data_IF_064208359724
#
_entry.id   IF_064208359724
#
_cell.length_a   1.000
_cell.length_b   1.000
_cell.length_c   1.000
_cell.angle_alpha   90.00
_cell.angle_beta   90.00
_cell.angle_gamma   90.00
#
_symmetry.space_group_name_H-M   'P 1'
#
loop_
_entity.id
_entity.type
_entity.pdbx_description
1 polymer ?
#
# COMPACT_ATOMS: atom_id res chain seq x y z
N UNK A 1 -20.49 15.95 -4.91
CA UNK A 1 -19.89 17.38 -5.00
C UNK A 1 -19.61 17.20 -3.22
N UNK A 2 -20.14 17.53 -2.38
CA UNK A 2 -20.07 17.74 -0.96
C UNK A 2 -18.87 16.47 -0.34
N UNK A 3 -19.11 15.95 -0.82
CA UNK A 3 -18.39 14.08 -0.11
C UNK A 3 -16.92 13.88 -0.71
N UNK A 4 -17.01 14.61 -1.92
CA UNK A 4 -15.15 14.61 -2.38
C UNK A 4 -15.22 16.23 -2.04
N UNK A 5 -15.15 17.20 -1.95
CA UNK A 5 -14.27 18.19 -1.46
C UNK A 5 -14.13 17.72 -0.24
N UNK A 6 -14.43 16.90 0.87
CA UNK A 6 -14.08 16.23 2.00
C UNK A 6 -12.53 14.83 2.08
N UNK A 7 -13.00 15.02 0.62
CA UNK A 7 -11.60 14.02 0.42
C UNK A 7 -10.33 14.52 0.44
N UNK A 8 -10.45 16.03 0.25
CA UNK A 8 -8.76 16.69 0.81
C UNK A 8 -8.62 16.40 2.06
N UNK A 9 -9.43 16.10 2.69
CA UNK A 9 -8.75 16.04 4.52
C UNK A 9 -8.54 14.19 4.74
N UNK A 10 -8.92 13.27 3.38
CA UNK A 10 -8.40 11.89 3.12
C UNK A 10 -8.13 11.97 1.62
N UNK A 11 -7.04 12.36 1.95
CA UNK A 11 -6.06 11.98 0.18
C UNK A 11 -5.82 10.49 -0.03
N UNK A 12 -5.77 10.11 0.71
CA UNK A 12 -5.63 8.27 1.04
C UNK A 12 -6.76 7.42 0.14
N UNK A 13 -7.98 7.82 0.19
CA UNK A 13 -9.33 7.57 -0.56
C UNK A 13 -9.62 7.83 -1.61
N UNK A 14 -9.16 8.88 -2.09
CA UNK A 14 -8.97 9.75 -3.35
C UNK A 14 -7.61 8.92 -3.96
N UNK A 15 -7.00 8.45 -3.60
CA UNK A 15 -6.18 7.77 -4.08
C UNK A 15 -6.12 6.25 -4.21
N UNK A 16 -6.71 5.72 -3.56
CA UNK A 16 -6.56 4.30 -3.42
C UNK A 16 -8.33 3.57 -3.69
N UNK A 17 -8.86 4.82 -3.58
CA UNK A 17 -10.31 4.12 -3.91
C UNK A 17 -10.98 4.07 -2.35
N UNK A 18 -12.28 3.68 -2.35
CA UNK A 18 -13.06 3.51 -1.17
C UNK A 18 -14.39 2.37 -1.97
N UNK A 19 -14.78 1.40 -1.27
CA UNK A 19 -16.17 0.10 -1.81
C UNK A 19 -16.61 0.15 -0.45
N UNK A 20 -18.33 0.96 -0.84
CA UNK A 20 -19.26 0.28 0.53
C UNK A 20 -19.89 -0.18 -0.29
N UNK A 21 -20.93 -1.61 0.87
CA UNK A 21 -21.72 -2.10 0.13
C UNK A 21 -23.38 -1.92 1.25
N UNK A 22 -23.38 -0.89 2.16
CA UNK A 22 -24.36 -1.24 2.73
C UNK A 22 -24.52 0.15 3.09
N UNK A 23 -25.82 1.47 3.65
CA UNK A 23 -26.36 2.40 3.88
C UNK A 23 -25.95 3.16 2.50
N UNK A 24 -26.33 4.80 3.20
CA UNK A 24 -25.99 5.74 1.89
C UNK A 24 -24.55 6.06 1.17
N UNK A 25 -24.01 5.16 1.80
CA UNK A 25 -22.41 4.86 1.29
C UNK A 25 -22.32 4.32 -0.24
N UNK A 26 -23.46 3.47 -0.22
CA UNK A 26 -23.04 2.43 -1.50
C UNK A 26 -23.59 3.64 -2.35
N UNK A 27 -24.01 4.26 -2.75
CA UNK A 27 -24.72 5.50 -3.88
C UNK A 27 -23.86 5.99 -3.88
N UNK A 28 -23.59 7.23 -2.57
CA UNK A 28 -22.81 8.67 -2.36
C UNK A 28 -21.51 8.13 -2.13
N UNK A 29 -20.62 7.12 -1.84
CA UNK A 29 -19.32 7.01 -0.95
C UNK A 29 -18.53 6.19 -1.84
N UNK A 30 -18.79 5.56 -2.87
CA UNK A 30 -17.98 4.97 -4.27
C UNK A 30 -17.07 5.63 -4.61
N UNK A 31 -15.66 5.41 -4.14
CA UNK A 31 -14.69 6.51 -5.17
C UNK A 31 -13.92 5.73 -6.09
N UNK A 32 -13.63 5.42 -7.13
CA UNK A 32 -12.40 5.09 -7.80
C UNK A 32 -11.68 5.51 -7.64
N UNK A 33 -10.51 4.58 -7.12
CA UNK A 33 -8.78 5.11 -7.39
C UNK A 33 -7.71 5.44 -8.22
N UNK A 34 -7.64 6.83 -7.74
CA UNK A 34 -6.94 7.57 -9.26
C UNK A 34 -5.09 6.74 -9.20
N UNK A 35 -4.80 6.53 -7.78
CA UNK A 35 -3.64 5.51 -8.24
C UNK A 35 -3.37 4.06 -8.33
N UNK A 36 -2.86 3.74 -9.29
CA UNK A 36 -2.62 2.36 -9.42
C UNK A 36 -1.18 2.08 -9.04
N UNK A 37 -1.31 0.68 -8.22
CA UNK A 37 0.15 0.27 -7.96
C UNK A 37 0.17 -1.06 -8.03
N UNK A 38 1.47 -1.22 -8.77
CA UNK A 38 1.92 -3.11 -8.99
C UNK A 38 2.51 -2.96 -7.81
N UNK A 39 2.37 -5.18 -7.72
CA UNK A 39 3.16 -5.56 -6.47
C UNK A 39 4.60 -5.60 -7.07
N UNK A 40 5.36 -5.32 -6.13
CA UNK A 40 6.85 -5.10 -6.46
C UNK A 40 7.35 -6.30 -6.40
N UNK A 41 8.11 -6.45 -7.80
CA UNK A 41 8.85 -7.48 -7.90
C UNK A 41 10.52 -7.60 -8.14
N UNK A 42 11.49 -8.33 -7.85
CA UNK A 42 12.87 -8.70 -8.31
C UNK A 42 13.22 -8.44 -10.01
N UNK A 43 14.08 -7.91 -9.84
CA UNK A 43 15.19 -7.36 -11.07
C UNK A 43 15.57 -8.68 -11.51
N UNK A 44 15.95 -9.68 -10.90
CA UNK A 44 16.59 -11.16 -10.92
C UNK A 44 16.25 -12.09 -9.91
N UNK A 45 16.46 -13.91 -11.12
CA UNK A 45 16.12 -14.60 -9.89
C UNK A 45 16.65 -14.59 -8.09
N UNK A 46 15.85 -14.81 -7.05
CA UNK A 46 16.34 -15.00 -6.40
C UNK A 46 16.60 -16.07 -5.52
N UNK A 47 16.87 -17.33 -4.98
CA UNK A 47 16.95 -18.01 -4.32
C UNK A 47 17.19 -17.89 -2.87
N UNK A 48 16.44 -18.06 -1.74
CA UNK A 48 15.92 -17.65 -1.01
C UNK A 48 16.90 -18.79 0.19
N UNK A 49 17.08 -17.80 1.43
CA UNK A 49 17.63 -18.72 2.32
C UNK A 49 17.28 -18.88 3.73
N UNK A 50 17.33 -20.03 4.21
CA UNK A 50 16.97 -20.66 5.31
C UNK A 50 17.68 -20.51 6.78
N UNK A 51 16.88 -19.31 7.25
CA UNK A 51 17.33 -18.96 8.72
C UNK A 51 16.72 -20.01 9.83
N UNK A 52 17.48 -20.89 10.66
CA UNK A 52 17.60 -21.58 11.44
C UNK A 52 17.91 -20.77 13.22
N UNK A 53 16.95 -20.98 13.96
CA UNK A 53 16.71 -19.83 14.95
C UNK A 53 16.37 -20.82 16.11
N UNK A 54 16.67 -20.82 17.30
CA UNK A 54 15.62 -21.29 18.60
C UNK A 54 14.92 -20.03 19.91
N UNK A 55 14.23 -20.49 20.48
CA UNK A 55 14.24 -19.46 21.07
C UNK A 55 14.75 -20.12 23.02
N UNK A 56 15.79 -19.22 22.96
CA UNK A 56 16.37 -19.90 24.59
C UNK A 56 15.56 -19.88 25.89
N UNK A 57 15.08 -20.53 26.53
CA UNK A 57 14.47 -20.16 27.83
C UNK A 57 15.83 -20.48 29.01
N UNK A 58 15.58 -19.01 29.85
CA UNK A 58 16.68 -18.81 30.47
C UNK A 58 16.40 -19.55 31.98
N UNK A 59 15.45 -20.25 31.93
CA UNK A 59 15.31 -21.09 32.98
C UNK A 59 16.03 -22.26 33.00
N UNK A 60 16.66 -23.03 32.20
CA UNK A 60 16.76 -23.92 31.62
C UNK A 60 18.18 -24.30 31.23
N UNK A 61 19.13 -24.99 31.83
CA UNK A 61 20.68 -25.08 31.27
C UNK A 61 20.19 -25.68 29.31
N UNK A 62 21.36 -25.31 28.88
CA UNK A 62 21.60 -25.08 27.38
C UNK A 62 21.36 -26.97 26.95
N UNK A 63 20.39 -27.41 25.94
CA UNK A 63 20.62 -28.54 25.67
C UNK A 63 19.54 -28.76 24.44
N UNK A 64 19.56 -30.14 23.69
CA UNK A 64 18.94 -30.20 22.40
C UNK A 64 17.65 -29.26 22.70
N UNK A 65 17.63 -27.98 21.94
CA UNK A 65 15.98 -27.93 21.27
C UNK A 65 15.85 -27.99 20.20
N UNK A 66 14.29 -27.15 20.26
CA UNK A 66 13.92 -26.88 18.66
C UNK A 66 14.01 -25.69 18.17
N UNK A 67 14.49 -26.55 16.80
CA UNK A 67 14.64 -25.36 15.62
C UNK A 67 13.36 -25.24 14.65
N UNK A 68 13.42 -23.40 14.66
CA UNK A 68 12.33 -23.18 14.12
C UNK A 68 13.24 -23.03 12.53
N UNK A 69 12.26 -22.68 11.46
CA UNK A 69 13.12 -21.85 10.12
C UNK A 69 11.87 -20.49 9.50
N UNK A 70 12.95 -19.90 8.99
CA UNK A 70 12.59 -19.09 8.40
C UNK A 70 12.97 -18.50 7.28
N UNK A 71 12.04 -18.71 6.26
CA UNK A 71 12.66 -18.38 4.66
C UNK A 71 13.22 -16.69 4.80
N UNK A 72 14.28 -16.44 3.97
CA UNK A 72 14.62 -14.85 3.95
C UNK A 72 14.93 -14.53 2.74
N UNK A 73 15.30 -13.65 2.49
CA UNK A 73 16.15 -13.20 1.05
C UNK A 73 16.62 -11.76 1.32
N UNK A 74 17.63 -10.95 -0.21
CA UNK A 74 17.59 -9.53 -0.45
C UNK A 74 17.82 -9.88 -1.73
N UNK A 75 16.92 -8.56 -2.18
CA UNK A 75 17.22 -8.95 -3.81
C UNK A 75 16.72 -7.18 -4.29
N UNK A 76 16.76 -6.82 -5.56
CA UNK A 76 16.77 -5.61 -6.10
C UNK A 76 15.01 -5.27 -6.81
N UNK A 77 14.25 -4.68 -6.28
CA UNK A 77 12.79 -4.62 -6.02
C UNK A 77 12.87 -3.49 -7.20
N UNK A 78 11.76 -3.60 -8.64
CA UNK A 78 11.37 -2.82 -9.18
C UNK A 78 10.05 -2.64 -8.51
N UNK A 79 10.18 -1.12 -8.42
CA UNK A 79 8.42 -0.79 -7.83
C UNK A 79 7.72 0.27 -8.85
N UNK A 80 6.20 0.11 -9.59
CA UNK A 80 5.54 1.04 -10.06
C UNK A 80 4.44 1.34 -9.61
N UNK A 81 4.26 2.50 -9.96
CA UNK A 81 2.63 3.27 -9.65
C UNK A 81 2.44 3.76 -10.91
N UNK A 82 1.51 4.41 -11.24
CA UNK A 82 0.49 5.21 -11.84
C UNK A 82 -0.38 5.74 -11.47
N UNK A 83 -0.24 7.68 -11.89
CA UNK A 83 -1.54 8.17 -11.08
C UNK A 83 -2.11 8.41 -12.24
N UNK A 84 -3.40 8.56 -12.67
CA UNK A 84 -4.69 9.25 -13.82
C UNK A 84 -5.20 10.81 -12.53
N UNK A 85 -4.22 11.35 -13.26
CA UNK A 85 -4.55 12.92 -12.28
C UNK A 85 -5.84 13.44 -12.73
N UNK A 86 -6.62 12.93 -14.50
CA UNK A 86 -8.16 13.39 -14.17
C UNK A 86 -9.02 13.21 -13.35
N UNK A 87 -8.57 11.49 -12.69
CA UNK A 87 -9.70 11.04 -11.63
C UNK A 87 -9.14 11.54 -10.31
N UNK A 88 -7.93 12.02 -10.35
CA UNK A 88 -7.69 12.63 -8.72
C UNK A 88 -8.20 13.66 -8.40
N UNK A 89 -8.42 14.91 -9.77
CA UNK A 89 -9.17 15.87 -9.92
C UNK A 89 -10.32 15.80 -9.38
N UNK A 90 -11.10 15.04 -10.42
CA UNK A 90 -12.58 14.82 -9.94
C UNK A 90 -12.69 14.07 -8.65
N UNK A 91 -11.93 13.17 -8.03
CA UNK A 91 -11.80 12.80 -6.41
C UNK A 91 -11.67 13.61 -5.55
N UNK A 92 -10.93 14.98 -5.82
CA UNK A 92 -10.79 15.88 -4.78
C UNK A 92 -11.81 17.14 -4.84
N UNK A 93 -12.54 16.54 -5.77
CA UNK A 93 -14.07 17.38 -5.56
C UNK A 93 -14.10 18.95 -6.77
N UNK A 94 -12.99 18.77 -8.10
CA UNK A 94 -12.89 19.46 -9.07
C UNK A 94 -10.92 20.60 -8.77
N UNK A 95 -10.22 19.59 -7.99
CA UNK A 95 -9.08 20.32 -7.47
C UNK A 95 -8.50 20.76 -8.74
N UNK A 96 -7.57 21.49 -8.74
CA UNK A 96 -6.76 22.43 -9.61
C UNK A 96 -5.56 21.39 -10.05
N UNK A 97 -4.86 21.36 -11.46
CA UNK A 97 -3.91 20.16 -12.17
C UNK A 97 -2.90 20.59 -11.32
N UNK A 98 -2.41 21.82 -10.85
CA UNK A 98 -1.25 21.92 -9.69
C UNK A 98 -1.38 21.27 -8.12
N UNK A 99 -2.54 21.72 -7.77
CA UNK A 99 -2.76 20.62 -6.62
C UNK A 99 -2.86 19.33 -6.89
N UNK A 100 -3.05 18.12 -7.65
CA UNK A 100 -2.99 17.53 -8.10
C UNK A 100 -1.55 16.78 -8.68
N UNK A 101 -1.19 17.39 -9.49
CA UNK A 101 0.62 17.32 -9.41
C UNK A 101 1.29 17.61 -7.40
N UNK A 102 1.44 18.18 -7.01
CA UNK A 102 1.90 18.13 -5.53
C UNK A 102 1.87 17.17 -5.24
N UNK A 103 0.52 16.69 -5.30
CA UNK A 103 -0.03 15.22 -4.58
C UNK A 103 0.60 14.21 -5.15
N UNK A 104 0.72 14.32 -6.84
CA UNK A 104 1.60 13.00 -6.82
C UNK A 104 3.56 13.37 -7.15
N UNK A 105 3.73 14.70 -6.09
CA UNK A 105 5.40 14.71 -6.38
C UNK A 105 5.43 13.80 -4.82
N UNK A 106 4.26 13.42 -4.07
CA UNK A 106 4.59 12.91 -2.12
C UNK A 106 4.45 11.73 -2.71
N UNK A 107 4.12 11.28 -4.04
CA UNK A 107 3.75 9.15 -4.29
C UNK A 107 5.15 8.53 -4.61
N UNK A 108 6.01 9.36 -4.80
CA UNK A 108 7.28 9.29 -5.86
C UNK A 108 8.57 10.01 -4.88
#
# INVERSE_FOLDING_TARGET
AAIRVNLQQGVDIALSGRMATSGMMTELGKVDGAMSIAHAITTHQVDSDIDWFTAVDDLQEQGSAHLGTQEFSSGVFYRYANINLAQLQENLGGASREQALEIATHVV
#
